data_IF_630310133525
#
_entry.id   IF_630310133525
#
_cell.length_a   1.000
_cell.length_b   1.000
_cell.length_c   1.000
_cell.angle_alpha   90.00
_cell.angle_beta   90.00
_cell.angle_gamma   90.00
#
_symmetry.space_group_name_H-M   'P 1'
#
loop_
_entity.id
_entity.type
_entity.pdbx_description
1 polymer ?
#
# COMPACT_ATOMS: atom_id res chain seq x y z
N UNK A 1 -0.81 31.27 43.01
CA UNK A 1 -1.62 32.78 42.34
C UNK A 1 -2.68 32.71 43.36
N UNK A 2 -2.97 33.81 44.05
CA UNK A 2 -4.41 34.31 44.45
C UNK A 2 -5.54 34.47 43.89
N UNK A 3 -6.83 33.17 44.12
CA UNK A 3 -7.64 33.74 42.91
C UNK A 3 -8.07 32.02 41.88
N UNK A 4 -6.68 31.46 42.03
CA UNK A 4 -6.88 29.97 41.05
C UNK A 4 -6.72 29.26 42.11
N UNK A 5 -8.33 27.94 41.71
CA UNK A 5 -8.35 26.75 42.25
C UNK A 5 -7.96 25.74 41.44
N UNK A 6 -7.20 25.10 41.90
CA UNK A 6 -6.64 23.40 41.75
C UNK A 6 -7.18 22.54 41.84
N UNK A 7 -7.51 21.44 41.28
CA UNK A 7 -7.87 20.22 41.82
C UNK A 7 -6.94 19.04 41.24
N UNK A 8 -7.06 17.95 41.72
CA UNK A 8 -5.85 17.44 40.93
C UNK A 8 -6.81 15.84 40.23
N UNK A 9 -6.83 16.56 38.95
CA UNK A 9 -7.87 15.48 38.30
C UNK A 9 -8.54 14.78 38.45
N UNK A 10 -9.68 15.57 39.60
CA UNK A 10 -10.93 14.96 40.30
C UNK A 10 -12.09 15.37 39.63
N UNK A 11 -12.16 15.25 38.30
CA UNK A 11 -13.51 16.15 37.48
C UNK A 11 -14.22 14.15 37.46
N UNK A 12 -13.22 13.20 37.08
CA UNK A 12 -13.64 11.64 36.71
C UNK A 12 -13.73 10.38 37.67
N UNK A 13 -13.24 11.27 38.91
CA UNK A 13 -13.20 10.39 40.14
C UNK A 13 -14.54 10.41 41.20
N UNK A 14 -15.55 10.25 40.32
CA UNK A 14 -16.76 9.87 41.49
C UNK A 14 -17.33 8.41 40.75
N UNK A 15 -17.96 7.88 41.71
CA UNK A 15 -18.24 6.30 41.39
C UNK A 15 -19.21 6.09 40.54
N UNK A 16 -20.14 7.26 40.33
CA UNK A 16 -20.75 7.12 38.96
C UNK A 16 -20.25 6.87 37.56
N UNK A 17 -18.92 7.99 37.41
CA UNK A 17 -18.19 7.43 36.49
C UNK A 17 -17.35 6.75 36.57
N UNK A 18 -16.87 6.02 37.44
CA UNK A 18 -16.59 4.76 37.55
C UNK A 18 -17.25 3.93 37.13
N UNK A 19 -18.18 3.60 37.65
CA UNK A 19 -19.39 2.53 37.37
C UNK A 19 -20.03 2.46 35.79
N UNK A 20 -19.53 3.83 35.60
CA UNK A 20 -20.22 3.78 34.02
C UNK A 20 -19.37 3.10 33.06
N UNK A 21 -17.79 3.93 33.22
CA UNK A 21 -16.74 3.33 32.45
C UNK A 21 -16.38 1.71 33.18
N UNK A 22 -16.77 1.11 33.40
CA UNK A 22 -16.73 -0.40 33.80
C UNK A 22 -17.79 -1.14 32.95
N UNK A 23 -19.16 -0.41 33.31
CA UNK A 23 -20.30 -1.28 32.18
C UNK A 23 -19.69 -0.79 30.79
N UNK A 24 -19.24 0.09 30.26
CA UNK A 24 -18.64 0.37 29.12
C UNK A 24 -17.46 -0.88 28.98
N UNK A 25 -16.84 -0.71 29.40
CA UNK A 25 -15.46 -1.82 29.45
C UNK A 25 -16.26 -3.17 29.24
N UNK A 26 -17.00 -3.42 30.25
CA UNK A 26 -17.92 -4.81 29.85
C UNK A 26 -18.55 -5.08 28.38
N UNK A 27 -19.12 -3.93 28.40
CA UNK A 27 -20.14 -3.99 26.77
C UNK A 27 -18.85 -4.32 25.82
N UNK A 28 -17.83 -3.41 25.79
CA UNK A 28 -17.08 -3.77 24.81
C UNK A 28 -16.41 -5.08 24.66
N UNK A 29 -15.89 -5.77 25.32
CA UNK A 29 -15.83 -7.32 25.83
C UNK A 29 -16.80 -8.35 25.42
N UNK A 30 -17.91 -7.70 25.79
CA UNK A 30 -19.52 -8.71 25.23
C UNK A 30 -19.69 -8.53 23.82
N UNK A 31 -19.40 -7.42 23.32
CA UNK A 31 -19.87 -6.95 21.84
C UNK A 31 -18.38 -7.89 21.24
N UNK A 32 -17.28 -7.60 21.19
CA UNK A 32 -15.62 -8.66 21.00
C UNK A 32 -16.35 -10.42 21.21
N UNK A 33 -16.77 -10.78 21.76
CA UNK A 33 -16.85 -12.19 22.20
C UNK A 33 -18.13 -12.65 21.21
N UNK A 34 -19.10 -11.66 21.38
CA UNK A 34 -20.86 -12.59 20.94
C UNK A 34 -20.81 -12.02 19.11
N UNK A 35 -20.21 -10.82 18.68
CA UNK A 35 -20.39 -10.74 17.10
C UNK A 35 -18.86 -10.11 16.77
N UNK A 36 -18.19 -10.02 17.11
CA UNK A 36 -16.61 -9.30 16.47
C UNK A 36 -16.64 -8.44 16.65
N UNK A 37 -18.00 -7.31 17.23
CA UNK A 37 -17.75 -5.78 16.65
C UNK A 37 -16.69 -5.26 18.21
N UNK A 38 -16.08 -4.23 17.62
CA UNK A 38 -14.90 -3.79 18.44
C UNK A 38 -15.21 -1.98 18.32
N UNK A 39 -15.61 -1.91 19.27
CA UNK A 39 -16.06 0.28 19.26
C UNK A 39 -15.15 0.81 20.40
N UNK A 40 -14.82 1.87 20.19
CA UNK A 40 -13.82 2.90 20.59
C UNK A 40 -12.28 2.52 20.70
N UNK A 41 -12.43 1.22 19.87
CA UNK A 41 -10.97 0.57 19.86
C UNK A 41 -9.81 2.05 20.21
N UNK A 42 -9.07 2.18 20.52
CA UNK A 42 -8.44 2.73 20.90
C UNK A 42 -6.93 2.47 19.33
N UNK A 43 -6.74 1.26 19.35
CA UNK A 43 -6.23 0.54 18.42
C UNK A 43 -6.97 -0.24 16.95
N UNK A 44 -7.62 -0.21 17.19
CA UNK A 44 -8.16 -1.25 16.14
C UNK A 44 -9.34 -0.21 14.93
N UNK A 45 -9.90 -0.41 13.88
CA UNK A 45 -10.74 -0.19 13.57
C UNK A 45 -12.21 -0.59 13.55
N UNK A 46 -12.91 -0.23 14.19
CA UNK A 46 -14.36 0.20 14.69
C UNK A 46 -15.46 -0.54 13.07
N UNK A 47 -14.89 -1.34 12.94
CA UNK A 47 -15.09 -1.87 11.65
C UNK A 47 -15.71 -3.11 11.53
N UNK A 48 -16.96 -3.11 10.87
CA UNK A 48 -17.67 -4.63 11.28
C UNK A 48 -16.64 -6.02 10.71
N UNK A 49 -16.85 -7.01 11.10
CA UNK A 49 -15.96 -7.63 10.77
C UNK A 49 -16.57 -9.01 9.41
N UNK A 50 -17.76 -8.54 8.64
CA UNK A 50 -18.47 -8.67 7.29
C UNK A 50 -17.73 -7.63 6.49
N UNK A 51 -18.01 -6.66 6.62
CA UNK A 51 -17.21 -5.55 6.19
C UNK A 51 -15.68 -5.66 5.56
N UNK A 52 -15.05 -6.09 6.86
CA UNK A 52 -13.53 -6.13 6.88
C UNK A 52 -13.30 -7.28 5.77
N UNK A 53 -14.11 -8.57 6.45
CA UNK A 53 -14.07 -10.06 5.21
C UNK A 53 -13.68 -9.46 3.65
N UNK A 54 -15.13 -8.62 3.43
CA UNK A 54 -15.88 -8.68 2.16
C UNK A 54 -14.42 -7.67 1.06
N UNK A 55 -13.99 -6.41 2.11
CA UNK A 55 -12.82 -5.66 1.67
C UNK A 55 -11.55 -6.34 1.72
N UNK A 56 -11.18 -7.63 2.37
CA UNK A 56 -10.19 -7.94 2.24
C UNK A 56 -9.38 -7.65 0.98
N UNK A 57 -9.46 -8.07 -0.02
CA UNK A 57 -8.43 -8.13 -1.04
C UNK A 57 -8.52 -7.09 -1.44
N UNK A 58 -9.28 -6.13 -1.63
CA UNK A 58 -8.89 -4.24 -2.00
C UNK A 58 -8.06 -3.62 -0.84
N UNK A 59 -8.09 -3.97 0.29
CA UNK A 59 -7.14 -3.25 1.40
C UNK A 59 -5.71 -3.85 1.16
N UNK A 60 -5.62 -5.00 0.82
CA UNK A 60 -4.31 -6.00 0.30
C UNK A 60 -4.00 -5.33 -0.34
N UNK A 61 -4.40 -4.84 -1.45
CA UNK A 61 -4.10 -4.25 -2.87
C UNK A 61 -3.81 -2.64 -2.53
N UNK A 62 -4.48 -2.24 -1.51
CA UNK A 62 -3.98 -0.66 -0.96
C UNK A 62 -3.20 -0.55 -0.43
N UNK A 63 -2.47 -1.40 0.65
CA UNK A 63 -2.04 -2.04 1.39
C UNK A 63 -0.74 -1.88 0.60
N UNK A 64 -0.47 -2.94 -0.40
CA UNK A 64 0.84 -3.39 -0.86
C UNK A 64 1.37 -1.91 -2.18
N UNK A 65 0.00 -1.15 -2.66
CA UNK A 65 0.14 0.05 -3.33
C UNK A 65 1.24 1.20 -2.41
N UNK A 66 0.62 0.85 -1.47
CA UNK A 66 1.52 2.18 -0.49
C UNK A 66 2.76 1.77 -0.15
N UNK A 67 3.35 0.12 0.15
CA UNK A 67 4.23 -0.16 -0.06
C UNK A 67 5.21 0.05 -1.01
N UNK A 68 4.58 -0.47 -2.19
CA UNK A 68 5.43 0.22 -3.33
C UNK A 68 5.71 1.50 -3.99
N UNK A 69 4.65 2.27 -3.29
CA UNK A 69 4.98 3.63 -3.71
C UNK A 69 6.21 4.41 -2.56
N UNK A 70 6.20 3.49 -1.30
CA UNK A 70 7.38 4.32 -0.19
C UNK A 70 8.57 3.36 -0.71
N UNK A 71 8.97 2.50 -1.52
CA UNK A 71 10.16 2.31 -1.96
C UNK A 71 10.66 2.61 -2.99
N UNK A 72 9.93 2.78 -4.64
CA UNK A 72 9.64 3.60 -5.78
C UNK A 72 10.17 4.76 -6.21
N UNK A 73 9.26 5.99 -4.91
CA UNK A 73 9.38 7.23 -4.98
C UNK A 73 10.63 7.44 -4.48
N UNK A 74 11.34 8.33 -5.46
CA UNK A 74 12.89 9.17 -4.17
C UNK A 74 12.52 10.38 -4.11
N UNK A 75 13.09 10.43 -2.71
CA UNK A 75 12.88 11.66 -2.12
C UNK A 75 11.55 11.51 -1.46
N UNK A 76 11.88 12.94 -0.37
CA UNK A 76 10.25 13.10 0.55
C UNK A 76 9.31 13.30 0.46
N UNK A 77 8.14 12.48 0.55
CA UNK A 77 6.78 12.85 0.19
C UNK A 77 6.31 13.59 1.25
N UNK A 78 5.51 14.37 0.09
CA UNK A 78 4.97 15.89 0.80
C UNK A 78 3.26 15.98 0.72
N UNK A 79 2.61 14.84 -0.09
CA UNK A 79 1.22 14.27 -0.26
C UNK A 79 1.48 13.00 -1.36
N UNK A 80 0.12 12.45 -0.85
CA UNK A 80 -0.48 11.42 -1.53
C UNK A 80 -1.86 11.55 -2.18
N UNK A 81 -2.23 11.28 -3.47
CA UNK A 81 -3.65 11.45 -3.71
C UNK A 81 -3.74 9.98 -4.01
N UNK A 82 -5.43 9.48 -3.69
CA UNK A 82 -5.87 8.26 -4.12
C UNK A 82 -7.16 8.45 -4.92
N UNK A 83 -7.35 7.63 -6.34
CA UNK A 83 -8.38 7.64 -7.22
C UNK A 83 -8.61 6.36 -7.13
N UNK A 84 -10.35 6.18 -6.47
CA UNK A 84 -10.87 4.58 -6.98
C UNK A 84 -12.32 5.47 -7.91
N UNK A 85 -11.96 3.69 -8.45
CA UNK A 85 -12.78 3.77 -9.73
C UNK A 85 -13.76 2.33 -9.68
N UNK A 86 -15.19 2.66 -10.16
CA UNK A 86 -15.64 1.46 -10.38
C UNK A 86 -16.00 0.76 -8.90
N UNK A 87 -15.77 0.02 -8.92
CA UNK A 87 -16.47 -1.07 -7.21
C UNK A 87 -15.74 -0.56 -6.41
N UNK A 88 -14.29 -0.30 -6.55
CA UNK A 88 -13.34 0.23 -5.36
C UNK A 88 -14.27 1.52 -4.82
N UNK A 89 -14.68 2.21 -5.57
CA UNK A 89 -15.77 3.89 -5.29
C UNK A 89 -16.75 3.63 -4.22
N UNK A 90 -17.68 2.79 -4.94
CA UNK A 90 -18.61 2.14 -3.96
C UNK A 90 -18.24 1.78 -2.50
N UNK A 91 -16.89 1.22 -2.46
CA UNK A 91 -16.57 0.48 -1.23
C UNK A 91 -16.05 1.56 0.28
N UNK A 92 -16.23 0.99 1.53
CA UNK A 92 -15.19 2.02 2.30
C UNK A 92 -13.78 2.32 1.82
N UNK A 93 -13.84 4.05 1.41
CA UNK A 93 -12.73 4.20 0.81
C UNK A 93 -11.63 4.90 1.58
N UNK A 94 -12.47 5.03 2.56
CA UNK A 94 -11.93 6.06 3.89
C UNK A 94 -10.86 4.09 4.36
N UNK A 95 -11.18 3.59 4.54
CA UNK A 95 -10.41 2.33 4.67
C UNK A 95 -9.22 1.67 3.73
N UNK A 96 -9.78 1.85 2.99
CA UNK A 96 -9.03 1.87 1.63
C UNK A 96 -7.71 2.70 1.69
N UNK A 97 -8.22 3.86 1.96
CA UNK A 97 -7.16 5.45 2.33
C UNK A 97 -6.07 4.87 2.86
N UNK A 98 -6.69 4.43 4.40
CA UNK A 98 -5.63 3.95 5.54
C UNK A 98 -5.55 3.08 5.53
N UNK A 99 -5.36 2.06 4.84
CA UNK A 99 -4.75 0.96 4.47
C UNK A 99 -3.62 1.10 3.36
N UNK A 100 -3.55 2.09 2.23
CA UNK A 100 -2.74 2.34 2.16
C UNK A 100 -1.72 3.14 2.43
N UNK A 101 -2.34 4.40 3.67
CA UNK A 101 -1.05 5.36 4.29
C UNK A 101 -0.92 3.85 5.14
N UNK A 102 -1.38 3.26 5.77
CA UNK A 102 -0.34 2.10 6.20
C UNK A 102 1.14 1.51 5.47
N UNK A 103 0.58 1.00 4.49
CA UNK A 103 1.42 0.72 3.96
C UNK A 103 2.77 1.76 3.39
N UNK A 104 2.33 2.68 3.22
CA UNK A 104 3.38 3.95 2.56
C UNK A 104 4.66 4.47 4.13
N UNK A 105 4.13 3.60 5.31
CA UNK A 105 4.73 4.57 6.19
C UNK A 105 5.24 3.24 7.02
N UNK A 106 5.34 2.18 6.75
CA UNK A 106 5.52 0.77 7.12
C UNK A 106 7.09 0.66 7.48
N UNK A 107 7.78 1.33 6.22
CA UNK A 107 8.81 0.66 6.24
C UNK A 107 10.10 1.86 6.99
N UNK A 108 9.32 3.10 7.23
CA UNK A 108 10.16 4.29 8.03
C UNK A 108 9.44 4.01 9.56
N UNK A 109 8.69 3.09 10.42
CA UNK A 109 8.48 3.19 11.41
C UNK A 109 9.31 1.44 12.45
N UNK A 110 9.35 1.55 13.47
CA UNK A 110 10.28 0.56 13.76
C UNK A 110 8.72 0.06 15.01
N UNK A 111 7.56 0.74 15.03
CA UNK A 111 6.67 -0.02 15.92
C UNK A 111 5.35 -0.62 14.68
N UNK A 112 4.94 -1.38 14.69
CA UNK A 112 3.58 -2.09 14.24
C UNK A 112 2.19 -0.59 13.69
N UNK A 113 2.36 -0.52 12.68
CA UNK A 113 1.58 0.57 11.58
C UNK A 113 -0.10 -0.02 12.06
N UNK A 114 -0.94 1.06 13.07
CA UNK A 114 -2.00 0.52 12.95
C UNK A 114 -2.79 1.56 12.02
N UNK A 115 -3.66 0.42 11.25
CA UNK A 115 -4.27 1.14 9.93
C UNK A 115 -5.32 2.44 10.28
N UNK A 116 -5.41 2.57 12.05
CA UNK A 116 -6.46 3.78 11.80
C UNK A 116 -5.71 4.80 12.14
N UNK A 117 -5.16 4.89 12.71
CA UNK A 117 -3.64 5.95 12.97
C UNK A 117 -2.83 6.56 11.58
N UNK A 118 -2.82 5.47 10.62
CA UNK A 118 -2.01 5.65 9.83
C UNK A 118 -2.18 7.07 8.87
N UNK A 119 -3.03 7.34 8.55
CA UNK A 119 -3.54 8.56 8.06
C UNK A 119 -3.13 9.62 8.70
N UNK A 120 -3.72 9.54 9.88
CA UNK A 120 -3.30 10.91 11.04
C UNK A 120 -1.62 11.00 11.40
N UNK A 121 -1.12 9.91 11.23
CA UNK A 121 0.69 9.80 10.91
C UNK A 121 0.68 10.71 10.04
N UNK A 122 0.67 10.60 8.89
CA UNK A 122 0.91 10.95 7.58
C UNK A 122 0.74 12.48 8.01
N UNK A 123 -0.72 13.16 8.18
CA UNK A 123 -0.89 14.72 8.57
C UNK A 123 -0.08 15.16 9.06
N UNK A 124 0.22 14.10 10.46
CA UNK A 124 1.06 14.83 11.74
C UNK A 124 2.62 14.83 10.91
N UNK A 125 3.11 14.53 10.26
CA UNK A 125 4.17 14.52 9.18
C UNK A 125 4.15 15.54 8.33
N UNK A 126 3.18 16.32 7.91
CA UNK A 126 2.72 17.38 6.95
C UNK A 126 2.51 16.36 5.73
N UNK A 127 2.24 15.34 5.29
CA UNK A 127 1.72 14.72 4.32
C UNK A 127 0.69 14.83 4.17
N UNK A 128 -0.01 15.61 2.92
CA UNK A 128 -1.07 15.44 2.63
C UNK A 128 -2.21 14.72 2.14
N UNK A 129 -3.02 13.97 2.30
CA UNK A 129 -3.67 13.04 1.81
C UNK A 129 -5.01 13.51 1.32
N UNK A 130 -5.07 13.20 -0.39
CA UNK A 130 -6.30 13.65 -1.01
C UNK A 130 -6.82 12.27 -1.60
N UNK A 131 -8.36 12.18 -1.62
CA UNK A 131 -8.89 11.00 -2.23
C UNK A 131 -9.86 11.75 -3.22
N UNK A 132 -10.11 10.63 -4.50
CA UNK A 132 -11.06 11.16 -5.27
C UNK A 132 -11.98 9.49 -5.87
N UNK A 133 -13.20 10.03 -6.06
CA UNK A 133 -14.21 8.67 -5.94
C UNK A 133 -14.76 9.36 -7.49
N UNK A 134 -14.03 8.02 -8.13
CA UNK A 134 -15.36 7.90 -9.68
C UNK A 134 -16.66 6.51 -9.81
N UNK A 135 -17.53 6.55 -9.99
CA UNK A 135 -18.20 5.25 -9.89
C UNK A 135 -18.05 4.69 -11.88
N UNK A 136 -17.60 5.48 -12.71
CA UNK A 136 -17.17 5.13 -13.88
C UNK A 136 -16.79 4.03 -13.89
N UNK A 137 -16.64 2.83 -14.61
CA UNK A 137 -15.37 2.24 -15.02
C UNK A 137 -14.89 2.30 -16.25
N UNK A 138 -13.44 2.13 -15.71
CA UNK A 138 -12.54 2.45 -16.79
C UNK A 138 -12.05 1.11 -17.38
N UNK A 139 -10.79 0.63 -18.12
CA UNK A 139 -10.23 -0.75 -18.10
C UNK A 139 -10.34 -1.61 -17.20
N UNK A 140 -10.94 -1.37 -15.98
CA UNK A 140 -11.18 -2.73 -14.99
C UNK A 140 -12.42 -1.98 -14.25
N UNK A 141 -12.90 -3.47 -14.12
CA UNK A 141 -14.39 -3.66 -13.10
C UNK A 141 -13.71 -2.42 -11.44
N UNK A 142 -12.77 -2.66 -10.76
CA UNK A 142 -12.73 -2.01 -9.53
C UNK A 142 -10.77 -1.64 -10.06
N UNK A 143 -10.67 0.24 -9.87
CA UNK A 143 -8.90 0.29 -9.40
C UNK A 143 -9.12 0.70 -8.40
N UNK A 144 -7.74 0.87 -7.83
CA UNK A 144 -7.28 1.76 -6.94
C UNK A 144 -5.94 2.35 -7.51
N UNK A 145 -5.92 3.80 -8.08
CA UNK A 145 -5.24 4.30 -8.23
C UNK A 145 -4.35 5.12 -7.60
N UNK A 146 -2.75 5.40 -6.72
CA UNK A 146 -2.30 6.40 -6.15
C UNK A 146 -1.14 7.10 -6.55
N UNK A 147 -1.28 8.10 -6.68
CA UNK A 147 0.18 9.25 -6.82
C UNK A 147 0.46 9.96 -5.50
N UNK A 148 2.14 9.21 -5.72
CA UNK A 148 2.67 10.12 -4.31
C UNK A 148 3.74 11.64 -5.16
N UNK A 149 3.18 12.53 -4.63
CA UNK A 149 4.50 13.68 -4.59
C UNK A 149 5.42 13.83 -3.85
N UNK A 150 6.22 14.04 -4.34
CA UNK A 150 7.75 14.22 -3.30
C UNK A 150 8.49 15.38 -3.94
N UNK A 151 9.85 15.84 -3.41
CA UNK A 151 10.21 16.96 -3.57
C UNK A 151 10.89 16.89 -5.54
N UNK A 152 10.73 15.24 -5.44
CA UNK A 152 11.64 15.07 -6.82
C UNK A 152 10.54 15.02 -8.41
N UNK A 153 9.76 14.67 -8.14
CA UNK A 153 8.63 14.66 -8.83
C UNK A 153 7.19 13.73 -8.14
N UNK A 154 6.37 13.63 -8.87
CA UNK A 154 5.21 12.66 -9.09
C UNK A 154 5.18 11.24 -9.22
N UNK A 155 5.50 10.02 -8.67
CA UNK A 155 5.28 8.87 -8.87
C UNK A 155 4.04 8.11 -8.85
N UNK A 156 3.59 7.55 -10.09
CA UNK A 156 1.88 6.89 -9.45
C UNK A 156 1.70 5.08 -10.25
N UNK A 157 1.52 4.54 -9.20
CA UNK A 157 1.03 3.14 -9.65
C UNK A 157 -0.60 3.25 -9.52
N UNK A 158 -0.86 1.89 -10.06
CA UNK A 158 -2.50 1.49 -9.91
C UNK A 158 -2.42 -0.16 -9.78
N UNK A 159 -3.69 -0.62 -8.84
CA UNK A 159 -3.68 -1.45 -8.61
C UNK A 159 -5.43 -2.19 -8.79
N UNK A 160 -5.53 -3.58 -8.79
CA UNK A 160 -6.99 -4.27 -8.74
C UNK A 160 -6.49 -5.24 -8.27
N UNK A 161 -7.68 -5.96 -7.59
CA UNK A 161 -8.01 -7.36 -7.10
C UNK A 161 -8.27 -7.64 -8.46
N UNK A 162 -7.97 -9.04 -8.82
CA UNK A 162 -7.79 -10.28 -9.52
C UNK A 162 -8.84 -11.47 -9.14
N UNK A 163 -10.02 -12.13 -9.66
CA UNK A 163 -10.42 -12.91 -8.84
C UNK A 163 -10.48 -12.52 -6.91
N UNK A 164 -10.29 -13.49 -6.07
CA UNK A 164 -10.73 -12.63 -4.97
C UNK A 164 -9.13 -12.76 -4.15
N UNK A 165 -8.10 -13.25 -4.48
CA UNK A 165 -6.98 -12.61 -3.45
C UNK A 165 -5.98 -12.97 -4.65
N UNK A 166 -5.82 -12.58 -5.63
CA UNK A 166 -4.58 -12.03 -6.52
C UNK A 166 -4.48 -10.36 -6.62
N UNK A 167 -4.09 -9.75 -6.05
CA UNK A 167 -3.63 -8.58 -5.94
C UNK A 167 -2.64 -8.30 -7.84
N UNK A 168 -3.10 -7.12 -8.51
CA UNK A 168 -2.45 -7.25 -9.61
C UNK A 168 -1.62 -5.50 -9.78
N UNK A 169 -0.59 -5.53 -10.44
CA UNK A 169 -0.46 -3.79 -10.90
C UNK A 169 -0.50 -4.17 -11.93
N UNK A 170 -1.64 -2.64 -12.60
CA UNK A 170 -2.16 -2.47 -13.64
C UNK A 170 -1.53 -1.14 -14.63
N UNK A 171 -0.84 -0.48 -13.60
CA UNK A 171 -0.47 0.84 -14.11
C UNK A 171 1.08 1.28 -13.36
N UNK A 172 1.92 1.83 -14.08
CA UNK A 172 3.36 1.89 -13.20
C UNK A 172 3.73 3.40 -13.71
N UNK A 173 3.62 4.67 -13.47
CA UNK A 173 3.51 5.98 -14.13
C UNK A 173 2.30 5.62 -15.46
N UNK A 174 2.99 6.14 -16.24
CA UNK A 174 1.91 6.23 -17.90
C UNK A 174 2.17 5.01 -18.25
N UNK A 175 2.53 3.85 -17.67
CA UNK A 175 2.79 2.53 -18.59
C UNK A 175 1.30 1.37 -18.03
N UNK A 176 0.45 1.00 -18.97
CA UNK A 176 -0.16 -0.09 -18.81
C UNK A 176 0.41 -1.39 -18.93
N UNK A 177 0.60 -2.29 -17.67
CA UNK A 177 1.16 -3.40 -17.66
C UNK A 177 0.35 -4.41 -16.80
N UNK A 178 0.53 -5.48 -16.80
CA UNK A 178 -0.40 -6.54 -15.58
C UNK A 178 1.43 -7.30 -14.58
N UNK A 179 1.16 -7.17 -13.65
CA UNK A 179 2.81 -7.69 -13.08
C UNK A 179 1.64 -8.31 -11.21
N UNK A 180 2.15 -9.37 -10.91
CA UNK A 180 1.77 -9.32 -9.41
C UNK A 180 2.44 -8.61 -8.19
N UNK A 181 1.10 -7.55 -7.64
CA UNK A 181 1.68 -7.08 -6.67
C UNK A 181 2.47 -8.00 -5.46
N UNK A 182 2.93 -8.15 -5.66
CA UNK A 182 4.07 -9.62 -4.33
C UNK A 182 5.30 -10.14 -4.55
N UNK A 183 5.67 -10.40 -3.48
CA UNK A 183 7.16 -10.93 -3.62
C UNK A 183 8.44 -9.47 -3.89
N UNK A 184 9.11 -10.32 -4.57
CA UNK A 184 10.54 -9.82 -4.84
C UNK A 184 10.19 -8.87 -6.69
N UNK A 185 10.02 -7.46 -6.66
CA UNK A 185 9.54 -7.34 -7.90
C UNK A 185 10.93 -6.37 -8.25
N UNK A 186 11.65 -6.92 -9.76
CA UNK A 186 12.25 -5.76 -10.33
C UNK A 186 12.04 -4.74 -11.57
N UNK A 187 11.89 -3.83 -11.22
CA UNK A 187 11.23 -2.29 -12.12
C UNK A 187 12.48 -2.13 -12.48
N UNK A 188 12.50 -1.93 -14.50
CA UNK A 188 13.31 -1.32 -14.69
C UNK A 188 13.07 -0.67 -16.19
N UNK A 189 13.48 0.98 -16.59
CA UNK A 189 12.78 1.49 -17.22
C UNK A 189 14.03 1.56 -17.97
N UNK A 190 13.50 1.38 -19.51
CA UNK A 190 14.57 1.01 -21.00
C UNK A 190 14.08 1.49 -21.90
N UNK A 191 14.50 1.48 -23.12
CA UNK A 191 14.04 1.87 -24.13
C UNK A 191 13.63 0.38 -25.22
N UNK A 192 12.63 0.65 -25.93
CA UNK A 192 12.03 -0.19 -26.40
C UNK A 192 12.93 -0.41 -27.68
N UNK A 193 13.88 -1.36 -27.86
CA UNK A 193 14.73 -1.63 -28.99
C UNK A 193 14.70 -3.73 -28.73
N UNK A 194 14.55 -4.05 -30.37
CA UNK A 194 14.96 -5.42 -30.37
C UNK A 194 15.99 -6.38 -29.47
N UNK A 195 16.25 -7.43 -28.40
CA UNK A 195 16.88 -7.99 -27.81
C UNK A 195 16.69 -7.64 -26.39
N UNK A 196 16.05 -6.25 -25.73
CA UNK A 196 16.73 -5.67 -24.64
C UNK A 196 15.71 -6.64 -23.99
N UNK A 197 14.54 -7.47 -23.87
CA UNK A 197 14.26 -8.66 -22.63
C UNK A 197 14.90 -9.87 -22.75
N UNK A 198 15.53 -10.27 -23.50
CA UNK A 198 16.64 -11.34 -23.76
C UNK A 198 17.65 -11.31 -22.86
N UNK A 199 18.29 -9.65 -23.18
CA UNK A 199 19.16 -9.59 -22.52
C UNK A 199 19.33 -9.31 -20.97
N UNK A 200 18.02 -8.71 -20.25
CA UNK A 200 17.96 -8.89 -19.19
C UNK A 200 17.92 -10.26 -18.58
N UNK A 201 16.93 -11.26 -19.26
CA UNK A 201 16.68 -12.11 -18.99
C UNK A 201 18.08 -13.51 -19.00
N UNK A 202 18.80 -13.14 -19.91
CA UNK A 202 20.51 -13.38 -19.87
C UNK A 202 21.07 -13.52 -18.59
N UNK A 203 20.85 -12.12 -18.24
CA UNK A 203 21.69 -11.76 -17.31
C UNK A 203 21.38 -12.30 -16.04
N UNK A 204 19.96 -12.40 -15.68
CA UNK A 204 19.49 -13.08 -14.42
C UNK A 204 19.77 -14.63 -14.56
N UNK A 205 19.93 -15.50 -15.65
CA UNK A 205 19.98 -16.41 -15.57
C UNK A 205 21.17 -16.97 -15.53
N UNK A 206 22.49 -15.81 -15.67
CA UNK A 206 23.92 -16.44 -15.60
C UNK A 206 24.08 -15.83 -14.10
N UNK A 207 23.65 -15.27 -13.63
CA UNK A 207 23.65 -14.88 -12.30
C UNK A 207 22.65 -16.11 -10.62
N UNK A 208 21.98 -17.03 -11.43
CA UNK A 208 20.91 -18.21 -11.47
C UNK A 208 19.96 -17.48 -10.51
N UNK A 209 19.24 -16.50 -10.99
CA UNK A 209 17.56 -15.90 -10.69
C UNK A 209 16.54 -15.97 -11.33
N UNK A 210 15.85 -16.80 -10.49
CA UNK A 210 14.61 -17.83 -11.94
C UNK A 210 13.58 -15.98 -11.46
N UNK A 211 12.71 -16.10 -12.91
CA UNK A 211 11.79 -14.78 -13.29
C UNK A 211 10.34 -15.77 -13.16
N UNK A 212 9.71 -15.55 -12.31
CA UNK A 212 8.32 -16.63 -12.10
C UNK A 212 7.37 -15.48 -13.01
N UNK A 213 7.61 -14.41 -13.37
CA UNK A 213 6.36 -13.89 -14.29
C UNK A 213 7.18 -12.13 -14.56
N UNK A 214 7.23 -12.16 -15.92
CA UNK A 214 7.75 -10.82 -16.40
C UNK A 214 6.31 -9.60 -17.22
N UNK A 215 6.60 -8.65 -17.20
CA UNK A 215 5.17 -7.72 -17.49
C UNK A 215 6.02 -6.73 -18.22
N UNK A 216 5.32 -5.86 -19.08
CA UNK A 216 6.11 -4.98 -19.81
C UNK A 216 5.14 -4.08 -20.52
N UNK A 217 5.15 -2.81 -19.75
CA UNK A 217 4.32 -1.67 -20.64
C UNK A 217 5.45 -1.32 -21.21
N UNK A 218 4.43 -0.19 -22.60
CA UNK A 218 5.13 0.74 -23.29
C UNK A 218 3.97 1.73 -24.09
N UNK A 219 4.56 2.89 -23.93
CA UNK A 219 3.31 4.20 -24.72
C UNK A 219 3.51 3.75 -26.74
N UNK A 220 4.21 3.84 -26.90
CA UNK A 220 4.76 3.56 -28.68
C UNK A 220 5.92 2.12 -28.83
N UNK A 221 5.82 1.80 -29.86
CA UNK A 221 6.79 1.42 -30.38
C UNK A 221 8.70 2.34 -30.40
N UNK A 222 9.54 1.58 -29.85
CA UNK A 222 10.48 2.12 -30.16
C UNK A 222 10.83 3.65 -28.73
N UNK A 223 9.91 3.81 -28.41
CA UNK A 223 9.69 4.71 -27.29
C UNK A 223 10.43 4.02 -25.46
N UNK A 224 10.53 4.96 -24.54
CA UNK A 224 10.68 4.07 -23.48
C UNK A 224 9.80 3.52 -22.82
N UNK A 225 10.06 2.61 -22.57
CA UNK A 225 8.91 1.73 -21.71
C UNK A 225 9.47 1.41 -19.93
N UNK A 226 8.68 0.14 -19.76
CA UNK A 226 9.05 0.17 -18.46
C UNK A 226 8.49 -1.82 -17.87
N UNK A 227 9.39 -2.72 -17.42
CA UNK A 227 9.88 -3.63 -17.20
C UNK A 227 9.41 -4.54 -16.05
N UNK A 228 8.72 -4.96 -15.72
CA UNK A 228 9.07 -5.59 -14.19
C UNK A 228 8.74 -6.98 -14.38
N UNK A 229 9.98 -7.71 -13.57
CA UNK A 229 10.03 -9.30 -13.08
C UNK A 229 9.82 -9.26 -11.52
N UNK A 230 8.75 -10.61 -11.51
CA UNK A 230 8.57 -10.94 -10.22
C UNK A 230 9.71 -11.70 -9.98
N UNK A 231 10.34 -12.19 -9.20
CA UNK A 231 11.57 -12.99 -8.83
C UNK A 231 11.40 -13.40 -7.83
N UNK A 232 11.89 -15.07 -7.84
CA UNK A 232 11.65 -16.25 -6.69
C UNK A 232 12.89 -15.08 -5.34
N UNK A 233 13.36 -14.40 -5.52
CA UNK A 233 14.39 -14.03 -4.27
C UNK A 233 14.65 -12.39 -4.45
N UNK A 234 15.14 -11.87 -3.79
CA UNK A 234 16.24 -10.75 -3.71
C UNK A 234 18.16 -11.06 -4.47
N UNK A 235 18.16 -10.46 -5.92
CA UNK A 235 18.87 -10.28 -7.02
C UNK A 235 20.18 -9.85 -5.55
N UNK A 236 21.28 -10.88 -6.27
CA UNK A 236 22.60 -10.02 -5.60
C UNK A 236 23.10 -8.44 -6.04
N UNK A 237 23.69 -8.01 -6.10
CA UNK A 237 23.87 -6.50 -6.09
C UNK A 237 24.70 -6.59 -7.40
N UNK A 238 25.37 -7.64 -7.74
CA UNK A 238 26.01 -7.82 -8.88
C UNK A 238 25.80 -8.01 -9.83
N UNK A 239 24.34 -8.55 -9.92
CA UNK A 239 23.06 -9.23 -10.40
C UNK A 239 22.35 -7.99 -11.22
N UNK A 240 22.37 -7.09 -10.33
CA UNK A 240 21.29 -5.52 -10.60
C UNK A 240 22.52 -4.67 -11.45
N UNK A 241 23.63 -4.84 -10.58
CA UNK A 241 24.75 -3.60 -11.40
C UNK A 241 24.62 -4.10 -13.23
N UNK A 242 24.97 -5.54 -13.43
CA UNK A 242 25.24 -5.79 -14.99
C UNK A 242 23.78 -5.48 -15.11
N UNK A 243 22.84 -5.46 -15.04
CA UNK A 243 21.20 -4.84 -15.84
C UNK A 243 21.38 -3.31 -15.79
N UNK A 244 21.72 -2.81 -14.35
CA UNK A 244 22.45 -1.11 -14.90
C UNK A 244 23.13 -0.75 -15.61
N UNK A 245 24.28 -1.50 -15.94
CA UNK A 245 24.94 -0.94 -17.18
C UNK A 245 24.64 -1.37 -18.22
N UNK A 246 23.44 -1.94 -18.44
CA UNK A 246 23.02 -2.24 -20.05
C UNK A 246 22.94 -1.12 -21.00
N UNK A 247 23.29 -0.47 -21.97
CA UNK A 247 23.37 0.71 -22.70
C UNK A 247 21.82 1.38 -22.93
N UNK A 248 21.02 0.23 -22.83
CA UNK A 248 19.31 0.86 -23.27
C UNK A 248 18.67 0.91 -21.74
N UNK A 249 19.53 0.34 -20.76
CA UNK A 249 18.67 0.97 -19.51
C UNK A 249 19.10 1.81 -18.80
N UNK A 250 17.76 2.58 -18.30
CA UNK A 250 17.99 4.13 -17.86
C UNK A 250 17.65 4.47 -16.15
N UNK A 251 17.14 2.85 -15.33
CA UNK A 251 16.56 3.17 -14.03
C UNK A 251 16.49 1.67 -13.77
N UNK A 252 17.01 0.98 -12.64
CA UNK A 252 16.67 -0.50 -12.17
C UNK A 252 16.95 0.01 -10.51
N UNK A 253 15.38 -0.74 -10.03
CA UNK A 253 15.10 -0.66 -8.81
C UNK A 253 14.30 -2.26 -8.00
N UNK A 254 14.92 -2.90 -7.17
CA UNK A 254 14.48 -3.60 -6.69
C UNK A 254 12.94 -3.40 -5.30
N UNK A 255 11.93 -3.50 -5.39
CA UNK A 255 10.86 -3.41 -4.21
C UNK A 255 10.43 -5.06 -4.17
N UNK A 256 10.32 -4.55 -2.67
CA UNK A 256 10.22 -6.18 -1.90
C UNK A 256 8.51 -5.58 -0.81
N UNK A 257 7.73 -6.55 -1.79
CA UNK A 257 6.27 -6.72 -1.28
C UNK A 257 6.31 -8.40 -0.07
N UNK A 258 5.15 -8.02 0.43
CA UNK A 258 4.55 -8.94 0.88
C UNK A 258 4.86 -10.34 0.00
N UNK A 259 5.37 -11.74 0.71
CA UNK A 259 4.83 -12.71 -0.65
C UNK A 259 3.19 -12.95 -1.05
N UNK A 260 2.76 -13.70 -1.87
CA UNK A 260 1.54 -14.06 -1.95
C UNK A 260 0.25 -14.88 -0.98
N UNK A 261 -0.39 -14.38 -0.86
CA UNK A 261 -1.27 -14.67 0.26
C UNK A 261 -0.87 -14.39 2.04
N UNK A 262 -0.07 -13.48 2.06
CA UNK A 262 0.57 -13.09 2.92
C UNK A 262 -0.13 -11.65 3.60
N UNK A 263 -0.92 -11.42 4.36
CA UNK A 263 -1.88 -9.91 5.17
C UNK A 263 -0.57 -9.60 5.59
N UNK A 264 -1.07 -7.98 5.93
CA UNK A 264 -0.57 -7.35 7.18
C UNK A 264 -1.30 -7.71 8.44
N UNK A 265 -1.48 -8.04 9.83
CA UNK A 265 -0.99 -8.59 10.85
C UNK A 265 -2.63 -8.10 11.08
N UNK A 266 -2.84 -6.77 11.19
CA UNK A 266 -4.14 -6.14 11.17
C UNK A 266 -5.57 -6.84 10.25
N UNK A 267 -5.20 -7.56 9.10
CA UNK A 267 -6.21 -8.16 8.15
C UNK A 267 -5.99 -9.59 8.35
N UNK A 268 -5.34 -10.14 9.36
CA UNK A 268 -5.02 -11.57 9.30
C UNK A 268 -6.64 -12.76 10.17
N UNK A 269 -7.51 -11.19 10.92
CA UNK A 269 -8.76 -12.07 12.08
C UNK A 269 -9.48 -12.20 11.03
#
# INVERSE_FOLDING_TARGET
MPGVLCTPHLGASTEEAQTQVAIEAVQLLLNYFSSGEIRHAVNMASVDPKTLAAMRGDLDVAHRLGRFLAQWSEGQIRSCRLSYRGEAAAKDTNLLTSAFCAGLVEAAMDEAVNIVNARVLLQDRGIEVVTESRAERGAFNSAILADVTTASGTFQAGGTLFGHDMPRMILLENFRLEAYLDGCLLVFVHQDVPGIIGAVGSIFGKHDVNIAQMAVGRLSPGSEAIGILNLDGVPADAAIAEVSAHPHIRRVSVVTLPPAGKLPDWLQG
#
